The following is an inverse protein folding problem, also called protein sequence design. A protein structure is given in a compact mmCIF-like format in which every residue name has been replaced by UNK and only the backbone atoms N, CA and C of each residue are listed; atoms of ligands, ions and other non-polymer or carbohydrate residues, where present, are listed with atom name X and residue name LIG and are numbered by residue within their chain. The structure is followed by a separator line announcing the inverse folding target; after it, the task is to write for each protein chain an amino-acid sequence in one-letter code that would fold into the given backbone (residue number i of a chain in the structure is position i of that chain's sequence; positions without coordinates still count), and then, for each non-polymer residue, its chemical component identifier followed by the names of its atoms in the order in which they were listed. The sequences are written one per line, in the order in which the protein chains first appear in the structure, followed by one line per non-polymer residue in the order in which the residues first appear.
data_IF_993870824533
#
_entry.id   IF_993870824533
#
_cell.length_a   1.000
_cell.length_b   1.000
_cell.length_c   1.000
_cell.angle_alpha   90.00
_cell.angle_beta   90.00
_cell.angle_gamma   90.00
#
_symmetry.space_group_name_H-M   'P 1'
#
loop_
_entity.id
_entity.type
_entity.pdbx_description
1 polymer ?
#
# COMPACT_ATOMS: atom_id res chain seq x y z
N UNK A 1 -17.74 23.71 -4.58
CA UNK A 1 -18.47 23.51 -3.36
C UNK A 1 -20.12 23.63 -4.17
N UNK A 2 -20.59 23.93 -5.00
CA UNK A 2 -22.23 23.71 -5.62
C UNK A 2 -22.57 23.09 -5.94
N UNK A 3 -21.28 21.68 -6.82
CA UNK A 3 -21.56 20.66 -7.19
C UNK A 3 -22.14 19.36 -6.25
N UNK A 4 -22.23 19.70 -5.08
CA UNK A 4 -22.40 18.55 -3.92
C UNK A 4 -23.82 18.65 -3.42
N UNK A 5 -24.67 19.58 -3.56
CA UNK A 5 -25.87 19.64 -3.40
C UNK A 5 -26.62 19.16 -4.64
N UNK A 6 -26.22 18.75 -5.25
CA UNK A 6 -27.68 18.05 -6.54
C UNK A 6 -28.10 16.78 -6.09
N UNK A 7 -29.36 16.34 -6.40
CA UNK A 7 -29.86 15.28 -5.81
C UNK A 7 -29.72 14.17 -6.27
N UNK A 8 -29.11 14.46 -8.09
CA UNK A 8 -28.77 13.35 -8.63
C UNK A 8 -27.31 12.83 -8.19
N UNK A 9 -26.58 13.69 -7.66
CA UNK A 9 -25.26 13.17 -7.13
C UNK A 9 -25.14 12.23 -5.98
N UNK A 10 -26.14 12.62 -5.18
CA UNK A 10 -26.54 11.94 -3.71
C UNK A 10 -27.07 10.51 -4.07
N UNK A 11 -27.89 10.40 -5.23
CA UNK A 11 -28.08 9.08 -5.53
C UNK A 11 -27.43 7.74 -6.31
N UNK A 12 -26.52 8.76 -6.94
CA UNK A 12 -25.41 8.07 -8.04
C UNK A 12 -24.50 7.51 -6.73
N UNK A 13 -24.40 8.17 -5.79
CA UNK A 13 -23.19 8.03 -4.55
C UNK A 13 -24.03 6.90 -3.94
N UNK A 14 -25.28 6.79 -3.31
CA UNK A 14 -25.92 5.54 -2.86
C UNK A 14 -25.69 4.43 -3.28
N UNK A 15 -26.09 4.22 -4.81
CA UNK A 15 -25.50 3.56 -6.12
C UNK A 15 -24.45 2.82 -6.23
N UNK A 16 -23.43 3.69 -6.42
CA UNK A 16 -21.93 3.09 -5.88
C UNK A 16 -21.74 2.35 -5.01
N UNK A 17 -22.02 2.86 -3.46
CA UNK A 17 -22.26 1.95 -2.23
C UNK A 17 -23.00 0.88 -2.10
N UNK A 18 -24.03 0.41 -2.99
CA UNK A 18 -25.08 -0.62 -3.27
C UNK A 18 -24.01 -1.49 -4.15
N UNK A 19 -23.32 -1.30 -5.28
CA UNK A 19 -22.56 -2.16 -6.09
C UNK A 19 -21.79 -2.48 -5.42
N UNK A 20 -20.99 -1.73 -4.23
CA UNK A 20 -19.90 -1.92 -3.79
C UNK A 20 -19.67 -3.27 -2.48
N UNK A 21 -21.16 -3.24 -2.21
CA UNK A 21 -21.62 -3.78 -0.84
C UNK A 21 -21.73 -5.32 -1.67
N UNK A 22 -22.95 -4.93 -2.68
CA UNK A 22 -23.34 -6.41 -3.45
C UNK A 22 -22.14 -6.80 -3.61
N UNK A 23 -20.98 -6.40 -4.49
CA UNK A 23 -19.80 -7.18 -5.00
C UNK A 23 -19.09 -7.51 -3.33
N UNK A 24 -19.38 -7.47 -2.17
CA UNK A 24 -18.48 -7.73 -1.04
C UNK A 24 -19.07 -8.99 -1.08
N UNK A 25 -20.66 -8.49 -0.42
CA UNK A 25 -21.60 -9.66 -0.44
C UNK A 25 -21.22 -11.22 -1.18
N UNK A 26 -21.07 -10.81 -2.50
CA UNK A 26 -21.17 -11.75 -3.38
C UNK A 26 -19.48 -12.42 -3.36
N UNK A 27 -18.17 -11.88 -3.16
CA UNK A 27 -17.30 -11.79 -2.73
C UNK A 27 -17.24 -12.72 -1.83
N UNK A 28 -17.59 -12.95 -0.62
CA UNK A 28 -17.73 -13.94 0.48
C UNK A 28 -18.35 -14.89 0.50
N UNK A 29 -19.07 -15.01 -0.26
CA UNK A 29 -20.85 -15.70 -0.99
C UNK A 29 -21.80 -15.65 0.55
N UNK A 30 -22.29 -14.46 0.86
CA UNK A 30 -23.12 -14.56 1.42
C UNK A 30 -24.88 -14.27 0.67
N UNK A 31 -25.55 -15.07 1.69
CA UNK A 31 -27.09 -15.04 0.86
C UNK A 31 -27.89 -13.70 1.33
N UNK A 32 -27.18 -12.68 1.39
CA UNK A 32 -27.51 -11.75 1.60
C UNK A 32 -27.73 -10.45 0.70
N UNK A 33 -28.68 -9.84 0.52
CA UNK A 33 -29.05 -8.66 -0.52
C UNK A 33 -29.08 -7.49 -0.39
N UNK A 34 -28.70 -6.46 -1.13
CA UNK A 34 -28.90 -5.12 -0.92
C UNK A 34 -29.36 -4.01 -1.96
N UNK A 35 -30.41 -3.43 -1.10
CA UNK A 35 -31.22 -2.28 -1.84
C UNK A 35 -30.59 -0.77 -1.72
N UNK A 36 -31.25 0.04 -2.71
CA UNK A 36 -31.31 1.34 -2.17
C UNK A 36 -32.93 1.24 -2.70
N UNK A 37 -33.30 1.99 -1.38
CA UNK A 37 -34.88 2.52 -1.11
C UNK A 37 -35.06 4.32 -1.46
N UNK A 38 -36.39 4.07 -2.45
CA UNK A 38 -36.75 4.97 -2.78
C UNK A 38 -38.41 4.90 -2.29
N UNK A 39 -38.57 5.81 -1.45
CA UNK A 39 -39.90 5.92 -0.61
C UNK A 39 -40.78 6.23 -1.46
N UNK A 40 -41.96 5.90 -1.83
CA UNK A 40 -43.11 6.63 -2.08
C UNK A 40 -43.88 7.15 -1.33
N UNK A 41 -43.62 8.30 -1.03
CA UNK A 41 -44.68 8.88 -0.46
C UNK A 41 -45.30 9.64 -0.92
N UNK A 42 -46.54 9.77 -1.20
CA UNK A 42 -48.12 10.16 -1.69
C UNK A 42 -47.57 12.39 -1.52
N UNK A 43 -47.44 12.91 -2.37
CA UNK A 43 -46.98 14.17 -2.07
C UNK A 43 -45.66 14.70 -2.29
N UNK A 44 -45.46 15.15 -3.77
CA UNK A 44 -44.34 15.77 -4.29
C UNK A 44 -42.98 16.14 -3.46
N UNK A 45 -41.96 15.28 -3.99
CA UNK A 45 -40.72 15.28 -4.56
C UNK A 45 -39.99 14.02 -3.81
N UNK A 46 -39.85 13.09 -4.54
CA UNK A 46 -38.85 11.91 -4.70
C UNK A 46 -37.79 12.10 -3.53
N UNK A 47 -37.73 11.53 -2.08
CA UNK A 47 -36.94 11.56 -1.18
C UNK A 47 -35.78 10.14 -1.57
N UNK A 48 -34.66 10.43 -2.00
CA UNK A 48 -34.35 9.04 -1.88
C UNK A 48 -33.61 9.11 -0.40
N UNK A 49 -32.89 8.10 0.14
CA UNK A 49 -32.94 8.13 1.50
C UNK A 49 -32.99 6.64 2.09
N UNK A 50 -31.52 6.04 2.00
CA UNK A 50 -31.21 5.12 2.95
C UNK A 50 -30.71 3.67 1.55
N UNK A 51 -29.60 2.82 2.39
CA UNK A 51 -29.63 1.53 1.77
C UNK A 51 -29.97 0.72 2.97
N UNK A 52 -30.71 -0.51 2.55
CA UNK A 52 -31.27 -1.42 3.53
C UNK A 52 -30.57 -2.83 2.87
N UNK A 53 -29.68 -3.52 3.94
CA UNK A 53 -29.07 -4.86 3.60
C UNK A 53 -30.04 -5.85 4.13
N UNK A 54 -31.03 -6.42 3.58
CA UNK A 54 -31.24 -7.96 4.44
C UNK A 54 -30.18 -8.86 4.73
N UNK A 55 -29.85 -9.60 5.70
CA UNK A 55 -29.20 -10.34 5.71
C UNK A 55 -29.84 -11.91 5.96
N UNK A 56 -29.89 -12.61 5.27
CA UNK A 56 -29.94 -14.08 5.36
C UNK A 56 -28.94 -15.08 5.98
N UNK A 57 -29.75 -15.64 6.89
CA UNK A 57 -28.56 -16.63 7.83
C UNK A 57 -30.11 -17.66 8.05
N UNK A 58 -29.25 -18.80 7.93
CA UNK A 58 -30.73 -20.26 8.58
C UNK A 58 -31.84 -19.87 8.42
N UNK A 59 -32.21 -19.38 7.25
CA UNK A 59 -33.57 -18.78 6.77
C UNK A 59 -34.53 -17.67 7.89
N UNK A 60 -33.47 -17.18 8.93
CA UNK A 60 -34.22 -15.93 9.20
C UNK A 60 -33.52 -14.66 8.60
N UNK A 61 -34.32 -13.85 8.56
CA UNK A 61 -33.98 -12.90 7.54
C UNK A 61 -33.94 -11.38 8.33
N UNK A 62 -32.95 -10.49 8.82
CA UNK A 62 -32.94 -9.06 9.70
C UNK A 62 -32.55 -8.15 8.80
N UNK A 63 -33.08 -6.78 8.31
CA UNK A 63 -33.00 -5.96 7.86
C UNK A 63 -31.49 -4.87 8.65
N UNK A 64 -30.55 -4.60 8.35
CA UNK A 64 -29.97 -3.63 8.47
C UNK A 64 -29.94 -2.60 7.42
N UNK A 65 -30.04 -1.06 8.30
CA UNK A 65 -30.06 0.24 7.70
C UNK A 65 -28.72 0.30 7.06
N UNK A 66 -28.49 0.93 6.67
CA UNK A 66 -26.95 1.89 5.95
C UNK A 66 -27.46 3.10 5.41
N UNK A 67 -27.43 4.50 6.12
CA UNK A 67 -27.56 5.51 6.12
C UNK A 67 -26.94 6.22 5.32
N UNK A 68 -26.42 6.72 4.12
CA UNK A 68 -25.10 7.99 3.62
C UNK A 68 -25.18 9.15 3.90
N UNK A 69 -24.59 9.82 4.17
CA UNK A 69 -24.68 11.37 4.89
C UNK A 69 -23.02 11.89 4.31
N UNK A 70 -22.98 12.37 3.16
CA UNK A 70 -21.58 13.10 2.68
C UNK A 70 -21.64 14.18 2.89
N UNK A 71 -21.71 15.30 4.12
CA UNK A 71 -22.00 16.41 4.48
C UNK A 71 -20.04 16.80 5.39
N UNK A 72 -19.79 17.97 5.27
CA UNK A 72 -18.61 18.20 5.88
C UNK A 72 -18.70 18.47 7.68
N UNK A 73 -18.37 18.16 8.38
CA UNK A 73 -17.50 17.91 9.13
C UNK A 73 -18.88 17.23 9.96
N UNK A 74 -19.59 16.39 9.87
CA UNK A 74 -20.89 16.15 10.17
C UNK A 74 -21.04 15.74 11.70
N UNK A 75 -21.53 16.13 12.92
CA UNK A 75 -21.59 15.46 13.88
C UNK A 75 -21.88 14.72 14.72
N UNK A 76 -21.03 13.61 15.83
CA UNK A 76 -21.30 12.62 16.18
C UNK A 76 -22.37 12.77 16.99
N UNK A 77 -22.58 13.34 17.60
CA UNK A 77 -24.08 13.35 18.36
C UNK A 77 -23.23 12.96 19.81
N UNK A 78 -24.59 12.21 20.36
CA UNK A 78 -24.76 11.30 21.59
C UNK A 78 -25.27 12.07 22.76
N UNK A 79 -25.54 11.74 23.99
CA UNK A 79 -26.13 11.91 25.06
C UNK A 79 -25.52 13.23 25.69
N UNK A 80 -24.17 13.52 25.44
CA UNK A 80 -23.31 14.14 26.27
C UNK A 80 -22.92 15.13 25.13
N UNK A 81 -23.13 15.80 24.02
CA UNK A 81 -23.44 16.25 22.71
C UNK A 81 -24.50 17.68 23.15
N UNK A 82 -25.70 17.51 24.07
CA UNK A 82 -27.05 18.07 23.85
C UNK A 82 -26.51 19.65 24.71
N UNK A 83 -26.79 20.03 24.41
CA UNK A 83 -26.70 21.66 24.98
C UNK A 83 -27.46 21.75 26.49
N UNK A 84 -26.58 22.30 27.42
CA UNK A 84 -27.14 21.91 28.81
C UNK A 84 -27.70 23.19 29.29
N UNK A 85 -27.99 24.01 27.92
CA UNK A 85 -28.66 25.60 28.47
C UNK A 85 -30.05 25.09 28.50
N UNK A 86 -30.95 26.10 29.55
CA UNK A 86 -32.05 26.13 29.97
C UNK A 86 -33.06 26.25 28.77
N UNK A 87 -32.96 26.48 27.66
CA UNK A 87 -33.77 26.73 26.70
C UNK A 87 -33.65 25.99 25.17
N UNK A 88 -32.57 24.95 25.26
CA UNK A 88 -32.09 24.14 24.25
C UNK A 88 -31.76 22.78 24.77
N UNK A 89 -32.04 21.76 25.50
CA UNK A 89 -32.03 20.91 25.43
C UNK A 89 -32.77 19.68 24.39
N UNK A 90 -32.67 20.71 23.20
CA UNK A 90 -32.94 19.32 22.40
C UNK A 90 -32.07 19.72 21.11
N UNK A 91 -32.02 18.56 20.50
CA UNK A 91 -31.50 18.53 19.09
C UNK A 91 -31.30 19.50 18.27
N UNK A 92 -30.47 20.76 18.21
CA UNK A 92 -30.63 21.41 17.49
C UNK A 92 -29.97 20.84 15.28
N UNK A 93 -29.35 19.88 15.69
CA UNK A 93 -28.74 19.65 14.12
C UNK A 93 -28.75 17.92 14.30
N UNK A 94 -28.73 17.56 12.74
CA UNK A 94 -28.62 16.36 12.65
C UNK A 94 -27.55 15.91 12.62
N UNK A 95 -27.22 14.60 13.24
CA UNK A 95 -25.74 13.91 14.22
C UNK A 95 -26.10 12.74 13.53
N UNK A 96 -24.61 12.15 13.86
CA UNK A 96 -24.83 10.15 13.38
C UNK A 96 -25.73 9.73 13.94
N UNK A 97 -25.63 9.91 15.48
CA UNK A 97 -25.81 9.07 16.51
C UNK A 97 -27.59 8.67 16.01
N UNK A 98 -27.89 10.38 15.71
CA UNK A 98 -29.52 10.68 15.32
C UNK A 98 -30.17 10.12 14.20
N UNK A 99 -29.12 10.41 13.09
CA UNK A 99 -29.37 9.29 12.20
C UNK A 99 -29.86 7.55 12.14
N UNK A 100 -28.24 7.09 12.78
CA UNK A 100 -28.64 5.89 12.99
C UNK A 100 -30.06 5.42 13.86
N UNK A 101 -30.34 6.62 14.85
CA UNK A 101 -31.56 6.06 15.47
C UNK A 101 -32.93 5.97 14.92
N UNK A 102 -32.45 6.89 14.06
CA UNK A 102 -33.72 7.30 12.87
C UNK A 102 -34.27 6.55 12.01
N UNK A 103 -33.03 5.87 10.76
CA UNK A 103 -32.43 4.28 10.07
C UNK A 103 -33.61 3.36 10.84
N UNK A 104 -32.88 2.80 11.96
CA UNK A 104 -33.40 2.32 12.33
C UNK A 104 -34.58 1.76 12.91
N UNK A 105 -35.12 3.03 13.30
CA UNK A 105 -37.08 3.28 13.78
C UNK A 105 -37.56 3.19 12.31
N UNK A 106 -36.58 3.88 11.54
CA UNK A 106 -37.82 3.27 9.93
C UNK A 106 -37.91 2.16 8.65
N UNK A 107 -36.63 1.27 9.56
CA UNK A 107 -36.07 -0.35 8.84
C UNK A 107 -36.49 -0.99 10.08
N UNK A 108 -37.10 -0.93 11.20
CA UNK A 108 -37.06 -1.53 11.96
C UNK A 108 -36.24 -2.83 12.02
N UNK A 109 -34.90 -2.24 11.94
CA UNK A 109 -33.61 -2.82 12.06
C UNK A 109 -32.92 -3.22 13.49
N UNK A 110 -32.26 -4.02 13.69
CA UNK A 110 -31.79 -4.25 15.63
C UNK A 110 -30.41 -3.46 15.37
N UNK A 111 -29.74 -3.33 14.49
CA UNK A 111 -28.40 -2.50 14.42
C UNK A 111 -28.32 -1.61 12.60
N UNK A 112 -27.62 -0.47 13.38
CA UNK A 112 -27.47 0.53 11.78
C UNK A 112 -26.44 0.58 11.40
N UNK A 113 -25.80 1.42 10.51
CA UNK A 113 -24.70 2.27 10.20
C UNK A 113 -25.17 3.70 9.63
N UNK A 114 -24.16 4.75 9.90
CA UNK A 114 -24.01 6.07 9.21
C UNK A 114 -22.62 5.93 7.98
N UNK A 115 -22.70 6.26 6.71
CA UNK A 115 -21.68 6.25 5.93
C UNK A 115 -21.21 7.76 5.39
N UNK A 116 -20.19 7.96 6.04
CA UNK A 116 -19.49 9.65 6.02
C UNK A 116 -18.23 9.26 5.18
N UNK A 117 -17.89 10.64 4.15
CA UNK A 117 -16.91 11.16 3.47
C UNK A 117 -15.75 11.46 4.60
N UNK A 118 -14.72 10.50 4.25
CA UNK A 118 -13.31 11.14 5.18
C UNK A 118 -13.12 12.35 4.81
N UNK A 119 -12.60 12.61 3.69
CA UNK A 119 -12.05 13.57 2.99
C UNK A 119 -13.36 15.08 3.23
N UNK A 120 -14.76 15.25 3.54
CA UNK A 120 -15.38 16.31 4.10
C UNK A 120 -15.24 16.01 5.61
N UNK A 121 -14.61 15.28 6.48
CA UNK A 121 -15.14 15.02 7.88
C UNK A 121 -13.49 14.72 8.42
N UNK A 122 -12.76 16.17 7.85
CA UNK A 122 -11.42 16.43 8.18
C UNK A 122 -11.11 16.48 9.51
N UNK A 123 -11.98 17.23 10.09
CA UNK A 123 -11.97 17.53 11.54
C UNK A 123 -12.53 16.88 12.36
N UNK A 124 -13.44 15.99 12.23
CA UNK A 124 -13.39 14.93 13.24
C UNK A 124 -12.88 14.24 13.66
N UNK A 125 -13.05 14.18 15.26
CA UNK A 125 -12.22 13.02 16.26
C UNK A 125 -12.96 11.65 15.99
N UNK A 126 -14.05 11.41 15.48
CA UNK A 126 -14.35 10.16 15.44
C UNK A 126 -13.36 9.13 14.73
N UNK A 127 -13.13 8.05 15.18
CA UNK A 127 -12.64 7.08 14.67
C UNK A 127 -12.86 6.42 12.96
N UNK A 128 -12.47 6.04 12.19
CA UNK A 128 -12.71 5.57 11.03
C UNK A 128 -14.01 4.50 10.93
N UNK A 129 -14.14 3.86 11.70
CA UNK A 129 -15.14 2.83 12.31
C UNK A 129 -15.18 3.12 13.63
N UNK A 130 -16.48 3.59 13.99
CA UNK A 130 -16.98 3.93 15.50
C UNK A 130 -18.40 3.37 15.91
N UNK A 131 -18.36 2.29 16.72
CA UNK A 131 -19.46 1.95 17.27
C UNK A 131 -19.93 2.64 17.81
N UNK A 132 -21.31 3.03 18.28
CA UNK A 132 -22.13 3.50 19.46
C UNK A 132 -23.08 2.49 19.96
N UNK A 133 -22.91 2.08 21.31
CA UNK A 133 -23.57 1.62 21.87
C UNK A 133 -25.26 2.01 22.02
N UNK A 134 -25.21 2.82 22.17
CA UNK A 134 -26.66 3.82 22.46
C UNK A 134 -27.64 3.57 21.74
N UNK A 135 -26.87 3.88 20.55
CA UNK A 135 -27.44 4.10 19.09
C UNK A 135 -27.90 2.79 18.78
N UNK A 136 -27.31 1.61 19.14
CA UNK A 136 -26.91 0.56 18.62
C UNK A 136 -26.52 0.32 16.96
N UNK A 137 -25.50 1.10 16.73
CA UNK A 137 -25.03 1.21 14.97
C UNK A 137 -23.11 2.11 15.29
N UNK A 138 -22.56 1.96 13.54
CA UNK A 138 -21.40 2.19 13.76
C UNK A 138 -21.52 3.40 13.09
N UNK A 139 -20.51 4.09 13.18
CA UNK A 139 -20.29 5.38 11.95
C UNK A 139 -19.31 4.68 11.26
N UNK A 140 -18.99 4.94 9.84
CA UNK A 140 -17.99 4.77 8.71
C UNK A 140 -17.69 5.95 8.63
N UNK A 141 -16.40 6.16 7.82
CA UNK A 141 -15.40 6.95 6.81
C UNK A 141 -15.43 6.14 6.02
N UNK A 142 -15.55 5.97 5.07
CA UNK A 142 -15.04 6.24 3.55
C UNK A 142 -14.09 7.01 2.78
N UNK A 143 -13.26 6.70 2.41
CA UNK A 143 -12.68 7.71 1.54
C UNK A 143 -13.23 7.69 -0.36
N UNK A 144 -13.81 8.42 -0.87
CA UNK A 144 -14.63 8.53 -1.92
C UNK A 144 -13.16 8.81 -3.11
N UNK A 145 -12.20 9.54 -2.87
CA UNK A 145 -11.14 10.26 -3.20
C UNK A 145 -10.41 9.09 -4.03
N UNK A 146 -10.33 8.16 -3.18
CA UNK A 146 -8.90 7.26 -2.98
C UNK A 146 -9.51 5.98 -3.60
N UNK A 147 -10.98 5.93 -3.49
CA UNK A 147 -11.83 4.67 -3.74
C UNK A 147 -11.77 3.82 -3.10
N UNK A 148 -11.10 4.19 -1.73
CA UNK A 148 -10.76 3.10 -0.77
C UNK A 148 -12.66 2.66 0.20
N UNK A 149 -13.21 1.62 0.01
CA UNK A 149 -14.09 0.98 1.06
C UNK A 149 -13.65 0.15 1.93
N UNK A 150 -12.68 0.12 2.06
CA UNK A 150 -12.48 -1.41 2.86
C UNK A 150 -12.73 -1.16 4.37
N UNK A 151 -12.69 0.29 4.86
CA UNK A 151 -13.72 0.32 6.30
C UNK A 151 -15.04 -0.17 6.36
N UNK A 152 -15.87 0.20 5.11
CA UNK A 152 -17.45 -0.03 4.96
C UNK A 152 -17.84 -1.50 4.55
N UNK A 153 -16.64 -2.14 4.22
CA UNK A 153 -16.92 -3.74 4.12
C UNK A 153 -16.73 -4.52 5.85
N UNK A 154 -15.68 -4.08 6.50
CA UNK A 154 -15.20 -4.07 7.77
C UNK A 154 -17.07 -3.99 8.61
N UNK A 155 -16.77 -2.43 8.51
CA UNK A 155 -18.20 -2.13 9.36
C UNK A 155 -19.48 -3.06 8.45
N UNK A 156 -19.71 -3.31 7.85
CA UNK A 156 -20.72 -4.44 7.77
C UNK A 156 -20.87 -5.82 7.97
N UNK A 157 -19.12 -6.46 7.73
CA UNK A 157 -19.05 -7.82 8.47
C UNK A 157 -19.46 -7.92 9.98
N UNK A 158 -18.64 -7.15 11.03
CA UNK A 158 -19.14 -6.52 12.32
C UNK A 158 -20.34 -6.57 12.39
N UNK A 159 -21.44 -5.43 11.99
CA UNK A 159 -22.70 -5.65 11.94
C UNK A 159 -23.63 -6.81 11.14
N UNK A 160 -23.30 -7.32 10.78
CA UNK A 160 -23.64 -8.58 10.23
C UNK A 160 -23.37 -9.79 11.33
N UNK A 161 -22.29 -9.95 11.47
CA UNK A 161 -21.60 -10.79 13.00
C UNK A 161 -23.39 -10.72 14.39
N UNK A 162 -23.31 -9.18 14.43
CA UNK A 162 -23.79 -8.90 15.53
C UNK A 162 -25.49 -8.84 15.16
N UNK A 163 -25.77 -8.98 13.95
CA UNK A 163 -27.05 -9.07 13.87
C UNK A 163 -27.66 -10.62 13.64
N UNK A 164 -26.42 -11.85 12.94
CA UNK A 164 -26.78 -13.14 12.88
C UNK A 164 -26.39 -13.40 14.25
N UNK A 165 -25.67 -12.79 15.62
CA UNK A 165 -26.27 -13.17 16.73
C UNK A 165 -26.66 -12.79 17.49
N UNK A 166 -27.80 -13.51 17.57
CA UNK A 166 -29.16 -12.83 18.23
C UNK A 166 -29.27 -13.78 19.47
N UNK A 167 -28.27 -13.45 19.79
CA UNK A 167 -28.33 -14.47 21.25
C UNK A 167 -28.45 -12.70 22.29
N UNK A 168 -29.58 -13.04 23.41
CA UNK A 168 -29.63 -11.81 24.51
C UNK A 168 -28.45 -12.02 25.02
N UNK A 169 -27.35 -11.08 24.63
CA UNK A 169 -25.56 -10.98 25.23
C UNK A 169 -26.08 -10.02 26.39
N UNK A 170 -25.48 -10.22 27.74
CA UNK A 170 -25.04 -9.64 28.45
C UNK A 170 -23.61 -9.41 28.23
N UNK A 171 -23.70 -8.21 27.13
CA UNK A 171 -22.62 -7.61 26.57
C UNK A 171 -22.17 -6.60 27.37
N UNK A 172 -20.79 -7.47 27.97
CA UNK A 172 -19.75 -6.44 28.43
C UNK A 172 -19.38 -5.40 27.96
N UNK A 173 -19.89 -4.27 27.69
CA UNK A 173 -19.63 -3.66 26.57
C UNK A 173 -17.27 -3.13 26.91
N UNK A 174 -18.00 -3.10 28.03
CA UNK A 174 -15.95 -2.90 28.56
C UNK A 174 -15.24 -3.96 27.97
N UNK A 175 -15.84 -5.06 27.39
CA UNK A 175 -14.24 -6.25 27.06
C UNK A 175 -15.13 -5.57 25.48
N UNK A 176 -16.35 -5.25 24.81
CA UNK A 176 -16.20 -5.00 23.22
C UNK A 176 -15.58 -3.89 23.29
N UNK A 177 -15.54 -2.94 23.58
CA UNK A 177 -14.22 -1.44 23.69
C UNK A 177 -12.85 -1.98 23.68
N UNK A 178 -12.84 -2.59 24.99
CA UNK A 178 -11.48 -3.21 25.03
C UNK A 178 -10.91 -4.15 23.79
N UNK A 179 -11.66 -4.88 23.12
CA UNK A 179 -10.93 -5.41 22.03
C UNK A 179 -10.93 -4.98 20.74
N UNK A 180 -12.06 -4.29 20.75
CA UNK A 180 -11.83 -2.35 18.93
C UNK A 180 -10.75 -1.92 19.78
N UNK A 181 -10.53 -1.35 20.51
CA UNK A 181 -9.39 -0.36 21.30
C UNK A 181 -7.99 -1.44 20.39
N UNK A 182 -7.89 -2.83 21.14
CA UNK A 182 -6.75 -3.03 20.89
C UNK A 182 -6.63 -3.63 19.44
N UNK A 183 -7.99 -3.84 18.84
CA UNK A 183 -7.87 -4.02 17.02
C UNK A 183 -7.43 -2.51 16.33
N UNK A 184 -8.05 -1.61 17.02
CA UNK A 184 -7.28 -0.42 16.64
C UNK A 184 -5.73 -0.58 17.09
N UNK A 185 -5.65 -0.50 17.21
CA UNK A 185 -4.13 -0.32 17.76
C UNK A 185 -2.96 -1.61 17.29
N UNK A 186 -3.55 -2.56 16.93
CA UNK A 186 -2.91 -3.42 15.70
C UNK A 186 -3.13 -3.51 14.62
N UNK A 187 -4.23 -2.09 14.22
CA UNK A 187 -4.42 -1.63 12.55
C UNK A 187 -3.42 -1.08 12.69
N UNK A 188 -3.47 0.23 13.56
CA UNK A 188 -2.31 1.43 13.04
C UNK A 188 -0.63 1.14 13.57
N UNK A 189 -0.93 -0.15 14.18
CA UNK A 189 0.66 -0.97 14.10
C UNK A 189 1.39 -1.35 12.66
N UNK A 190 0.18 -1.76 11.85
CA UNK A 190 0.26 -2.64 10.91
C UNK A 190 0.93 -1.25 9.46
N UNK A 191 -0.30 -0.62 10.17
CA UNK A 191 -0.08 0.97 9.08
C UNK A 191 1.23 1.44 9.02
N UNK A 192 1.84 1.34 10.58
CA UNK A 192 3.25 1.71 10.51
C UNK A 192 4.61 1.19 10.25
N UNK A 193 4.17 -0.07 10.44
CA UNK A 193 5.03 -1.02 10.16
C UNK A 193 5.10 -0.94 8.41
N UNK A 194 3.97 -0.71 7.75
CA UNK A 194 4.41 -0.92 6.36
C UNK A 194 4.33 0.33 5.67
N UNK A 195 4.11 1.38 6.32
CA UNK A 195 4.87 2.75 5.61
C UNK A 195 6.46 2.95 6.10
N UNK A 196 7.09 2.55 7.02
CA UNK A 196 8.08 2.15 7.79
C UNK A 196 9.00 1.15 6.64
N UNK A 197 8.43 0.37 6.56
CA UNK A 197 8.90 -0.71 5.18
C UNK A 197 9.07 -0.40 3.90
N UNK A 198 8.05 0.37 3.75
CA UNK A 198 8.27 1.18 2.30
C UNK A 198 9.20 2.37 2.20
N UNK A 199 9.39 3.28 3.33
CA UNK A 199 10.22 4.15 3.79
C UNK A 199 11.81 3.42 3.75
N UNK A 200 11.96 2.19 4.33
CA UNK A 200 13.45 1.74 3.87
C UNK A 200 13.48 0.84 2.36
N UNK A 201 12.71 0.87 1.93
CA UNK A 201 12.64 0.00 0.73
C UNK A 201 12.71 0.93 -0.33
N UNK A 202 12.23 2.09 -0.26
CA UNK A 202 12.57 3.48 -1.24
C UNK A 202 13.80 4.38 -1.09
N UNK A 203 14.89 4.36 0.62
CA UNK A 203 15.68 4.73 0.88
C UNK A 203 16.99 4.00 0.50
N UNK A 204 16.74 2.43 0.11
CA UNK A 204 17.87 1.73 -0.10
C UNK A 204 17.85 1.52 -1.61
N UNK A 205 17.18 1.75 -2.28
CA UNK A 205 16.55 2.36 -3.94
C UNK A 205 17.38 3.17 -4.03
N UNK A 206 17.40 4.37 -3.74
CA UNK A 206 17.77 5.56 -3.57
C UNK A 206 19.19 5.25 -3.25
N UNK A 207 19.69 4.88 -2.63
CA UNK A 207 20.90 4.78 -1.79
C UNK A 207 22.29 3.78 -3.01
N UNK A 208 21.35 2.72 -3.45
CA UNK A 208 21.39 1.45 -4.60
C UNK A 208 21.78 2.59 -5.82
N UNK A 209 20.84 2.90 -5.78
CA UNK A 209 21.15 4.01 -7.41
C UNK A 209 22.25 4.62 -7.39
N UNK A 210 22.41 5.65 -6.48
CA UNK A 210 23.24 6.45 -6.45
C UNK A 210 24.98 6.11 -6.25
N UNK A 211 24.86 4.42 -4.96
CA UNK A 211 26.17 3.95 -5.02
C UNK A 211 26.93 3.51 -6.50
N UNK A 212 25.32 2.80 -7.17
CA UNK A 212 25.77 2.65 -8.66
C UNK A 212 26.14 3.03 -9.36
N UNK A 213 25.89 4.62 -9.62
CA UNK A 213 26.43 5.71 -10.45
C UNK A 213 28.02 6.03 -10.44
N UNK A 214 28.46 6.28 -9.10
CA UNK A 214 29.88 6.14 -8.59
C UNK A 214 30.60 5.12 -9.16
N UNK A 215 30.13 3.68 -8.69
CA UNK A 215 30.90 2.73 -9.36
C UNK A 215 31.10 2.87 -10.73
N UNK A 216 30.03 3.10 -11.92
CA UNK A 216 29.87 3.15 -13.08
C UNK A 216 31.19 4.14 -13.12
N UNK A 217 30.87 5.42 -12.99
CA UNK A 217 32.07 6.44 -13.35
C UNK A 217 33.15 5.87 -12.65
N UNK A 218 33.58 5.65 -11.65
CA UNK A 218 35.45 5.11 -11.57
C UNK A 218 35.46 4.06 -12.08
N UNK A 219 34.42 3.03 -12.70
CA UNK A 219 34.72 1.53 -13.77
C UNK A 219 34.85 2.66 -14.65
N UNK A 220 34.11 3.62 -15.68
CA UNK A 220 34.82 4.27 -17.04
C UNK A 220 36.46 5.12 -17.01
N UNK A 221 36.05 5.87 -15.50
CA UNK A 221 37.76 6.03 -15.40
C UNK A 221 38.69 5.45 -15.46
N UNK A 222 38.58 3.78 -14.72
CA UNK A 222 39.69 3.19 -14.58
C UNK A 222 40.15 2.70 -16.12
N UNK A 223 38.91 2.63 -17.03
CA UNK A 223 39.04 1.69 -18.38
C UNK A 223 39.65 2.98 -19.32
N UNK A 224 39.50 4.06 -19.19
CA UNK A 224 40.08 5.07 -19.86
C UNK A 224 41.69 5.35 -19.70
N UNK A 225 41.60 5.15 -18.25
CA UNK A 225 43.12 4.91 -17.52
C UNK A 225 44.30 3.66 -18.08
N UNK A 226 43.38 2.68 -18.14
CA UNK A 226 44.32 1.44 -18.64
C UNK A 226 44.58 1.40 -20.16
N UNK A 227 43.81 2.13 -20.68
CA UNK A 227 44.01 2.40 -22.38
C UNK A 227 45.22 3.69 -22.75
N UNK A 228 45.36 4.68 -21.74
CA UNK A 228 46.62 5.59 -21.77
C UNK A 228 47.72 4.79 -21.67
N UNK A 229 47.28 4.11 -20.33
CA UNK A 229 48.76 3.10 -20.31
C UNK A 229 49.10 2.48 -21.06
N UNK A 230 48.31 1.58 -21.73
CA UNK A 230 48.90 0.81 -23.04
C UNK A 230 49.38 1.37 -23.96
N UNK A 231 48.76 3.11 -24.15
CA UNK A 231 49.23 3.79 -25.22
C UNK A 231 50.70 4.23 -24.85
N UNK A 232 50.95 4.18 -23.83
CA UNK A 232 52.07 4.90 -22.95
C UNK A 232 53.41 3.73 -22.94
N UNK A 233 52.64 2.58 -22.61
CA UNK A 233 53.85 1.62 -22.62
C UNK A 233 54.35 1.19 -24.32
N UNK A 234 53.48 1.22 -25.06
CA UNK A 234 53.17 1.09 -26.77
C UNK A 234 55.08 1.84 -27.27
N UNK A 235 54.62 3.14 -26.20
CA UNK A 235 55.54 4.58 -26.78
C UNK A 235 56.84 4.63 -26.27
N UNK A 236 56.93 3.68 -25.20
CA UNK A 236 57.78 4.10 -24.41
C UNK A 236 58.95 2.66 -25.01
N UNK A 237 58.15 1.68 -25.30
CA UNK A 237 58.82 0.35 -26.20
C UNK A 237 59.15 0.89 -26.92
N UNK A 238 58.42 1.83 -27.88
CA UNK A 238 59.43 2.12 -29.11
C UNK A 238 60.29 2.91 -29.23
N UNK A 239 60.67 4.16 -28.35
CA UNK A 239 61.49 4.92 -28.23
C UNK A 239 63.12 3.85 -27.38
N UNK A 240 62.60 3.12 -26.62
CA UNK A 240 63.60 1.91 -25.71
C UNK A 240 64.29 1.28 -26.72
N UNK A 241 63.55 0.91 -27.94
CA UNK A 241 63.93 0.05 -29.64
C UNK A 241 64.37 0.82 -30.20
N UNK A 242 64.39 1.94 -30.32
CA UNK A 242 65.03 3.05 -31.42
C UNK A 242 66.09 3.34 -30.54
N UNK A 243 66.52 3.26 -28.82
CA UNK A 243 67.55 4.07 -28.39
C UNK A 243 68.75 3.07 -28.31
N UNK A 244 68.12 1.69 -28.22
CA UNK A 244 69.04 0.57 -28.22
C UNK A 244 69.78 0.35 -29.62
N UNK A 245 69.04 0.87 -30.54
CA UNK A 245 69.54 0.11 -31.85
C UNK A 245 70.56 1.86 -32.52
N UNK A 246 70.28 3.01 -31.80
CA UNK A 246 70.79 4.23 -32.32
C UNK A 246 72.23 4.30 -31.68
N UNK A 247 71.99 4.14 -30.05
CA UNK A 247 72.61 4.58 -29.11
C UNK A 247 72.30 5.73 -28.55
N UNK A 248 71.52 6.91 -29.21
CA UNK A 248 71.18 8.18 -28.94
C UNK A 248 69.54 8.32 -28.55
N UNK A 249 68.69 8.77 -27.82
CA UNK A 249 67.93 8.99 -27.01
C UNK A 249 67.30 10.95 -27.51
N UNK A 250 66.73 11.22 -28.83
CA UNK A 250 66.22 11.97 -29.51
C UNK A 250 65.55 13.55 -28.64
N UNK A 251 65.71 14.46 -28.38
CA UNK A 251 64.84 15.49 -27.70
C UNK A 251 63.58 15.37 -27.97
N UNK A 252 62.92 14.78 -28.92
CA UNK A 252 61.62 15.09 -29.35
C UNK A 252 60.96 13.70 -28.76
N UNK A 253 61.66 12.29 -28.82
CA UNK A 253 61.48 11.04 -27.78
C UNK A 253 61.28 11.32 -26.44
N UNK A 254 62.32 12.25 -26.05
CA UNK A 254 62.33 12.37 -24.48
C UNK A 254 61.01 13.67 -23.88
N UNK A 255 60.95 14.54 -24.86
CA UNK A 255 60.05 15.31 -24.61
C UNK A 255 57.99 14.22 -24.35
N UNK A 256 57.90 13.75 -25.86
CA UNK A 256 56.91 12.62 -25.73
C UNK A 256 56.56 11.75 -25.12
N UNK A 257 57.97 11.07 -23.84
CA UNK A 257 57.85 10.32 -22.71
C UNK A 257 57.33 11.16 -21.96
N UNK A 258 58.27 12.49 -21.60
CA UNK A 258 57.67 12.98 -20.69
C UNK A 258 55.95 13.84 -20.44
N UNK A 259 55.94 14.03 -21.68
CA UNK A 259 54.44 15.05 -21.35
C UNK A 259 53.36 13.92 -21.73
N UNK A 260 53.64 12.54 -22.67
CA UNK A 260 52.56 11.61 -23.20
C UNK A 260 51.42 12.05 -23.90
N UNK A 261 51.71 13.24 -24.99
CA UNK A 261 50.60 13.71 -25.29
C UNK A 261 49.56 13.11 -25.93
N UNK A 262 49.97 11.63 -26.60
CA UNK A 262 49.07 10.70 -27.41
C UNK A 262 48.10 9.67 -25.99
N UNK A 263 48.41 9.65 -24.46
CA UNK A 263 47.92 8.86 -24.28
C UNK A 263 46.67 9.54 -23.48
N UNK A 264 47.38 11.09 -23.31
CA UNK A 264 46.36 12.34 -22.61
C UNK A 264 45.28 12.48 -23.78
N UNK A 265 45.54 12.11 -24.78
CA UNK A 265 44.32 12.52 -26.24
C UNK A 265 43.52 11.11 -26.36
N UNK A 266 43.97 10.01 -26.27
CA UNK A 266 43.42 8.76 -25.80
C UNK A 266 42.34 8.84 -24.52
N UNK A 267 42.87 9.35 -23.09
CA UNK A 267 41.86 9.29 -22.07
C UNK A 267 41.18 9.88 -22.25
N UNK A 268 41.24 11.08 -22.77
CA UNK A 268 40.01 12.01 -23.21
C UNK A 268 39.03 11.73 -24.04
N UNK A 269 39.74 10.97 -25.23
CA UNK A 269 38.88 10.49 -26.25
C UNK A 269 37.75 9.35 -25.52
N UNK A 270 38.46 8.67 -24.51
CA UNK A 270 37.60 7.43 -23.88
C UNK A 270 36.82 7.47 -22.87
N UNK A 271 37.19 9.01 -22.20
CA UNK A 271 36.13 9.28 -21.08
C UNK A 271 34.79 10.02 -21.60
N UNK A 272 34.90 10.56 -23.07
CA UNK A 272 34.17 11.16 -23.10
C UNK A 272 33.13 9.90 -24.07
N UNK A 273 32.97 8.85 -24.75
CA UNK A 273 32.75 7.96 -24.97
C UNK A 273 31.90 7.16 -23.92
N UNK A 274 32.56 7.44 -22.94
CA UNK A 274 32.00 6.89 -21.75
C UNK A 274 30.77 7.49 -20.81
N UNK A 275 30.90 8.99 -20.72
CA UNK A 275 30.12 9.91 -20.64
C UNK A 275 28.70 9.98 -21.72
N UNK A 276 29.12 9.80 -23.09
CA UNK A 276 27.50 9.67 -23.77
C UNK A 276 27.05 8.57 -23.67
N UNK A 277 27.58 7.33 -23.97
CA UNK A 277 27.41 5.81 -23.08
C UNK A 277 26.45 5.90 -22.14
N UNK A 278 27.27 6.67 -21.08
CA UNK A 278 26.13 6.63 -19.54
C UNK A 278 24.68 7.20 -19.87
N UNK A 279 24.84 8.58 -20.37
CA UNK A 279 23.72 8.92 -20.80
C UNK A 279 22.24 8.42 -21.46
N UNK A 280 22.94 8.03 -22.78
CA UNK A 280 22.21 6.84 -23.34
C UNK A 280 21.29 5.83 -22.71
N UNK A 281 22.17 5.09 -21.69
CA UNK A 281 22.03 4.47 -20.54
C UNK A 281 20.80 4.83 -20.10
N UNK A 282 21.23 5.92 -19.49
CA UNK A 282 19.93 6.72 -18.41
C UNK A 282 18.79 7.38 -19.39
N UNK A 283 18.94 7.12 -20.58
CA UNK A 283 17.61 7.49 -21.38
C UNK A 283 17.13 5.78 -21.52
N UNK A 284 17.43 4.88 -21.98
CA UNK A 284 17.06 4.23 -21.75
C UNK A 284 16.32 2.99 -21.13
N UNK A 285 16.75 3.40 -19.83
CA UNK A 285 15.99 2.76 -18.58
C UNK A 285 15.47 4.17 -18.11
N UNK A 286 15.11 5.22 -18.35
CA UNK A 286 13.66 5.68 -18.56
C UNK A 286 12.82 5.55 -19.90
N UNK A 287 13.13 5.26 -20.88
CA UNK A 287 12.08 4.86 -21.58
C UNK A 287 11.78 3.15 -21.27
N UNK A 288 12.38 2.32 -20.87
CA UNK A 288 11.56 0.96 -20.38
C UNK A 288 10.78 1.06 -19.57
N UNK A 289 11.23 1.96 -17.91
CA UNK A 289 10.76 2.27 -17.06
C UNK A 289 8.85 2.71 -17.52
N UNK A 290 9.14 4.11 -18.16
CA UNK A 290 7.97 4.47 -19.20
C UNK A 290 7.01 3.81 -19.27
N UNK A 291 7.72 2.48 -20.47
CA UNK A 291 6.62 1.30 -21.45
C UNK A 291 6.01 0.76 -20.35
N UNK A 292 7.12 0.30 -19.16
CA UNK A 292 6.10 -0.58 -17.98
C UNK A 292 5.85 -0.04 -17.69
N UNK A 293 5.30 1.56 -16.57
CA UNK A 293 4.14 2.03 -16.22
C UNK A 293 3.21 1.80 -17.13
N UNK A 294 3.00 2.16 -18.55
CA UNK A 294 2.06 2.13 -19.48
C UNK A 294 1.12 1.02 -19.69
N UNK A 295 2.43 -0.51 -19.57
CA UNK A 295 1.92 -1.60 -19.71
C UNK A 295 0.98 -2.36 -18.97
N UNK A 296 1.04 -1.72 -17.98
CA UNK A 296 0.40 -2.25 -16.33
C UNK A 296 -1.16 -1.16 -16.15
N UNK A 297 -1.21 -0.49 -16.89
CA UNK A 297 -2.78 0.31 -17.16
C UNK A 297 -3.90 -0.43 -18.33
N UNK A 298 -2.99 -1.68 -18.77
CA UNK A 298 -4.11 -2.30 -19.93
C UNK A 298 -4.05 -3.79 -19.71
N UNK A 299 -4.39 -4.87 -18.40
CA UNK A 299 -4.43 -5.99 -18.55
C UNK A 299 -5.46 -6.46 -17.08
N UNK A 300 -6.69 -6.24 -17.42
CA UNK A 300 -7.50 -6.53 -17.03
C UNK A 300 -7.49 -8.15 -17.04
N UNK A 301 -7.65 -9.58 -16.67
CA UNK A 301 -8.04 -10.55 -16.44
C UNK A 301 -9.89 -10.86 -16.38
N UNK A 302 -10.58 -10.84 -17.06
CA UNK A 302 -11.91 -11.84 -16.57
C UNK A 302 -11.58 -13.52 -16.61
N UNK A 303 -12.07 -13.73 -16.34
CA UNK A 303 -12.13 -15.62 -15.01
C UNK A 303 -12.23 -16.34 -16.79
N UNK A 304 -11.45 -17.70 -15.96
CA UNK A 304 -12.10 -18.93 -15.85
C UNK A 304 -11.98 -20.02 -15.34
N UNK A 305 -12.94 -20.63 -14.43
CA UNK A 305 -13.11 -21.80 -13.61
C UNK A 305 -12.63 -23.05 -14.59
N UNK A 306 -12.17 -23.92 -13.85
CA UNK A 306 -12.19 -24.66 -12.67
C UNK A 306 -11.01 -26.05 -12.89
N UNK A 307 -10.64 -26.19 -11.82
CA UNK A 307 -10.62 -28.05 -11.16
C UNK A 307 -9.62 -27.94 -9.84
N UNK A 308 -10.66 -28.87 -9.00
CA UNK A 308 -9.47 -29.18 -7.93
C UNK A 308 -8.74 -30.37 -8.04
N UNK A 309 -7.04 -30.69 -7.91
CA UNK A 309 -6.59 -31.72 -7.42
C UNK A 309 -5.67 -31.14 -6.01
N UNK A 310 -5.73 -31.62 -4.46
CA UNK A 310 -5.34 -31.49 -3.61
C UNK A 310 -3.70 -32.16 -4.13
N UNK A 311 -2.15 -31.49 -3.73
CA UNK A 311 -1.41 -31.89 -3.87
C UNK A 311 -0.35 -31.29 -2.68
N UNK A 312 -0.06 -32.50 -2.12
CA UNK A 312 1.19 -32.23 -0.87
C UNK A 312 2.03 -31.36 -0.66
N UNK A 313 2.23 -30.37 0.15
CA UNK A 313 3.30 -29.62 0.40
C UNK A 313 4.92 -30.57 0.58
N UNK A 314 5.45 -30.10 -0.39
CA UNK A 314 7.36 -31.03 -0.16
C UNK A 314 8.13 -29.97 0.05
N UNK A 315 8.46 -29.92 1.30
CA UNK A 315 9.68 -29.00 1.82
C UNK A 315 10.73 -29.02 0.88
N UNK A 316 11.28 -27.85 -0.34
CA UNK A 316 12.35 -27.33 -0.98
C UNK A 316 13.06 -27.35 0.48
N UNK A 317 14.39 -28.46 0.20
CA UNK A 317 15.65 -28.51 0.95
C UNK A 317 16.21 -27.36 0.55
N UNK A 318 17.01 -26.67 1.19
CA UNK A 318 17.57 -25.39 0.78
C UNK A 318 19.11 -25.92 0.81
N UNK A 319 19.89 -25.45 -0.60
CA UNK A 319 21.02 -25.82 -0.20
C UNK A 319 22.11 -24.91 0.27
N UNK A 320 22.32 -25.29 1.84
CA UNK A 320 23.27 -24.08 2.18
C UNK A 320 24.62 -24.12 2.14
N UNK A 321 25.18 -25.47 1.34
CA UNK A 321 26.57 -25.49 0.78
C UNK A 321 27.25 -24.54 0.31
N UNK A 322 26.78 -23.48 -0.72
CA UNK A 322 27.28 -22.40 -1.30
C UNK A 322 27.20 -21.23 -0.45
N UNK A 323 26.35 -21.09 0.57
CA UNK A 323 26.35 -20.10 1.07
C UNK A 323 27.60 -19.84 2.30
N UNK A 324 27.87 -18.14 2.04
CA UNK A 324 29.61 -17.90 3.16
C UNK A 324 28.92 -17.94 4.41
N UNK A 325 29.98 -18.40 5.48
CA UNK A 325 29.60 -18.69 7.05
C UNK A 325 29.59 -17.38 7.30
N UNK A 326 29.89 -16.10 7.02
CA UNK A 326 28.74 -15.12 7.85
C UNK A 326 27.12 -15.30 7.80
N UNK A 327 26.63 -15.53 6.32
CA UNK A 327 25.19 -15.88 6.27
C UNK A 327 24.35 -17.18 6.77
N UNK A 328 25.21 -18.42 7.00
CA UNK A 328 24.91 -19.29 7.86
C UNK A 328 24.78 -18.94 9.31
N UNK A 329 25.56 -18.05 9.72
CA UNK A 329 25.50 -17.60 11.21
C UNK A 329 24.34 -16.68 11.31
N UNK A 330 23.54 -15.78 10.51
CA UNK A 330 22.69 -15.20 10.47
C UNK A 330 21.26 -15.97 10.69
N UNK A 331 21.26 -16.79 9.68
CA UNK A 331 20.41 -17.90 9.48
C UNK A 331 20.34 -18.58 10.63
N UNK A 332 21.13 -19.16 11.53
CA UNK A 332 21.52 -19.98 12.94
C UNK A 332 20.58 -19.01 13.90
N UNK A 333 21.40 -17.77 14.02
CA UNK A 333 20.76 -16.90 15.11
C UNK A 333 19.27 -16.12 14.62
N UNK A 334 18.93 -16.38 13.52
CA UNK A 334 17.36 -16.18 12.78
C UNK A 334 16.56 -17.48 13.71
N UNK A 335 17.08 -17.99 13.62
CA UNK A 335 16.69 -19.61 14.20
C UNK A 335 16.82 -19.77 15.58
N UNK A 336 17.85 -18.77 15.88
CA UNK A 336 17.65 -19.19 17.82
C UNK A 336 18.58 -20.26 18.16
N UNK A 337 19.60 -21.06 17.03
CA UNK A 337 20.73 -21.57 17.15
C UNK A 337 21.82 -21.26 17.77
N UNK A 338 23.03 -22.17 17.84
CA UNK A 338 23.79 -21.99 18.23
C UNK A 338 25.12 -21.45 17.01
N UNK A 339 25.66 -20.34 17.20
CA UNK A 339 26.50 -19.91 15.69
C UNK A 339 28.28 -20.39 16.13
N UNK A 340 28.38 -21.19 16.83
CA UNK A 340 29.84 -21.57 16.79
C UNK A 340 30.13 -23.10 16.26
N UNK A 341 31.29 -22.71 15.42
CA UNK A 341 32.01 -24.37 14.93
C UNK A 341 32.53 -24.08 13.01
N UNK A 342 32.93 -24.93 12.79
CA UNK A 342 33.50 -24.85 11.32
C UNK A 342 32.15 -24.50 10.12
N UNK A 343 32.43 -24.33 8.82
CA UNK A 343 31.02 -24.50 7.99
C UNK A 343 30.75 -25.61 7.80
N UNK A 344 31.35 -26.93 7.93
CA UNK A 344 30.19 -28.24 8.15
C UNK A 344 29.17 -28.01 9.13
N UNK A 345 29.61 -27.74 10.46
CA UNK A 345 28.25 -27.92 11.80
C UNK A 345 27.28 -27.01 11.81
N UNK A 346 27.90 -25.63 11.00
CA UNK A 346 26.59 -24.65 10.90
C UNK A 346 25.52 -24.71 9.88
N UNK A 347 25.70 -25.88 8.77
CA UNK A 347 24.89 -26.30 7.44
C UNK A 347 24.36 -27.40 8.40
N UNK A 348 24.77 -28.68 8.84
CA UNK A 348 24.39 -29.58 9.84
C UNK A 348 22.88 -29.00 10.55
N UNK A 349 23.54 -28.14 11.57
CA UNK A 349 22.17 -27.25 12.85
C UNK A 349 21.59 -26.29 12.16
N UNK A 350 21.37 -26.35 10.56
CA UNK A 350 20.56 -25.65 9.51
C UNK A 350 19.66 -26.56 9.09
N UNK A 351 20.01 -27.97 8.80
CA UNK A 351 19.24 -29.20 8.28
C UNK A 351 18.72 -29.92 9.55
N UNK A 352 19.09 -29.98 10.59
CA UNK A 352 18.51 -30.21 11.67
C UNK A 352 17.23 -29.21 11.72
#
# INVERSE_FOLDING_TARGET
QKFLENNKFKTDQEETLKSILADYIQSQNYADSVQVTGTTADGDGNKTGDIVATINYKGSAHDLAIEVKFSTNFPQGGVASKSNTATSFRAQTDTATSQIIESRKNRKSRYAMIVLDKSLNIHSETPEIHFIPEAQGIIVKVDLLANDYSNLEIAYDLLRQMTISSIPINLDFAVLEYLLTDLSTVLGRQKRITESSKNIINQLEKSHKENVKEVISLSSMYEAELKALQVTITQTTRIMKQWLTTGNLSADDAFETYMKPKANAEWTAEKMKHTEMLNLHQKMVREKTKHEAESKTVSKPEDEKTDTKATKVKSSKINYEDMLVAKLKELLKAAGKPVSGKKADLIERLNE
#
